data_IF_561275301954
#
_entry.id   IF_561275301954
#
_cell.length_a   1.000
_cell.length_b   1.000
_cell.length_c   1.000
_cell.angle_alpha   90.00
_cell.angle_beta   90.00
_cell.angle_gamma   90.00
#
_symmetry.space_group_name_H-M   'P 1'
#
loop_
_entity.id
_entity.type
_entity.pdbx_description
1 polymer ?
#
# COMPACT_ATOMS: atom_id res chain seq x y z
N UNK A 1 24.02 -47.76 8.27
CA UNK A 1 22.88 -47.04 9.31
C UNK A 1 23.60 -45.56 8.95
N UNK A 2 24.50 -45.21 8.70
CA UNK A 2 25.64 -44.06 8.44
C UNK A 2 24.86 -43.03 7.32
N UNK A 3 24.86 -43.81 6.09
CA UNK A 3 23.87 -43.05 4.85
C UNK A 3 22.76 -42.61 4.90
N UNK A 4 22.04 -43.38 5.55
CA UNK A 4 20.42 -42.66 5.68
C UNK A 4 20.00 -41.28 6.60
N UNK A 5 21.42 -40.97 7.40
CA UNK A 5 21.61 -39.78 8.07
C UNK A 5 21.93 -38.69 7.44
N UNK A 6 22.45 -38.86 6.24
CA UNK A 6 23.90 -37.99 5.55
C UNK A 6 22.60 -37.59 4.33
N UNK A 7 22.13 -39.08 3.66
CA UNK A 7 20.74 -38.64 2.85
C UNK A 7 19.85 -37.43 3.14
N UNK A 8 19.47 -37.78 4.11
CA UNK A 8 18.44 -36.95 5.04
C UNK A 8 18.52 -35.19 5.34
N UNK A 9 20.02 -35.38 5.69
CA UNK A 9 20.54 -33.65 5.97
C UNK A 9 20.74 -33.21 4.49
N UNK A 10 21.00 -33.58 3.55
CA UNK A 10 21.17 -33.44 2.02
C UNK A 10 19.74 -32.69 1.80
N UNK A 11 19.01 -34.05 1.80
CA UNK A 11 17.57 -33.04 1.77
C UNK A 11 16.96 -32.09 2.01
N UNK A 12 17.05 -31.89 3.59
CA UNK A 12 16.26 -30.97 4.14
C UNK A 12 17.67 -29.45 4.05
N UNK A 13 18.74 -29.88 3.45
CA UNK A 13 19.92 -28.23 3.21
C UNK A 13 19.05 -28.29 1.78
N UNK A 14 18.53 -29.02 0.90
CA UNK A 14 18.04 -28.64 -0.54
C UNK A 14 16.73 -28.16 -0.51
N UNK A 15 15.77 -28.40 0.37
CA UNK A 15 14.53 -28.26 0.77
C UNK A 15 15.10 -26.23 1.46
N UNK A 16 15.28 -26.39 2.28
CA UNK A 16 15.90 -24.40 2.76
C UNK A 16 16.42 -24.09 1.36
N UNK A 17 17.23 -24.49 1.07
CA UNK A 17 17.62 -23.56 -0.55
C UNK A 17 16.74 -23.26 -1.56
N UNK A 18 15.88 -24.30 -1.62
CA UNK A 18 14.46 -24.13 -2.22
C UNK A 18 13.69 -22.81 -1.88
N UNK A 19 13.34 -23.22 -0.73
CA UNK A 19 12.79 -21.97 0.14
C UNK A 19 13.60 -20.67 -0.06
N UNK A 20 14.64 -20.53 0.24
CA UNK A 20 15.63 -19.12 -0.02
C UNK A 20 15.50 -18.99 -1.61
N UNK A 21 15.50 -19.76 -2.31
CA UNK A 21 15.15 -19.15 -3.93
C UNK A 21 13.96 -18.80 -4.21
N UNK A 22 13.03 -19.47 -3.56
CA UNK A 22 11.60 -19.07 -3.96
C UNK A 22 11.29 -17.55 -3.25
N UNK A 23 11.81 -17.57 -2.18
CA UNK A 23 11.62 -15.63 -1.26
C UNK A 23 12.88 -15.26 -2.36
N UNK A 24 13.88 -15.23 -2.68
CA UNK A 24 14.58 -14.48 -3.07
C UNK A 24 14.47 -14.11 -4.74
N UNK A 25 13.30 -15.16 -5.50
CA UNK A 25 12.41 -15.04 -6.65
C UNK A 25 11.36 -13.71 -5.70
N UNK A 26 11.50 -13.92 -5.26
CA UNK A 26 9.65 -13.37 -5.09
C UNK A 26 9.88 -11.41 -4.41
N UNK A 27 11.12 -11.88 -3.74
CA UNK A 27 11.57 -10.16 -3.37
C UNK A 27 12.46 -9.45 -4.84
N UNK A 28 12.92 -10.45 -5.55
CA UNK A 28 13.53 -9.71 -6.73
C UNK A 28 12.21 -9.28 -7.65
N UNK A 29 11.39 -10.19 -7.75
CA UNK A 29 9.84 -10.03 -8.47
C UNK A 29 9.92 -8.57 -7.99
N UNK A 30 9.38 -8.16 -6.48
CA UNK A 30 8.84 -7.10 -5.81
C UNK A 30 10.16 -5.76 -6.72
N UNK A 31 11.36 -5.80 -6.22
CA UNK A 31 12.15 -4.94 -6.78
C UNK A 31 11.80 -4.82 -8.35
N UNK A 32 11.50 -5.06 -9.24
CA UNK A 32 10.95 -5.41 -10.23
C UNK A 32 9.99 -4.58 -10.54
N UNK A 33 8.65 -4.53 -9.56
CA UNK A 33 7.82 -3.98 -9.88
C UNK A 33 7.92 -2.53 -9.45
N UNK A 34 8.97 -1.90 -8.41
CA UNK A 34 9.00 -0.64 -7.87
C UNK A 34 9.90 -0.36 -9.47
N UNK A 35 11.04 -0.91 -9.47
CA UNK A 35 11.67 -0.12 -11.37
C UNK A 35 11.32 0.09 -12.36
N UNK A 36 9.68 -1.24 -12.30
CA UNK A 36 8.90 -0.99 -13.78
C UNK A 36 7.59 0.04 -13.32
N UNK A 37 7.31 0.49 -11.93
CA UNK A 37 6.32 1.16 -11.71
C UNK A 37 7.39 2.81 -11.96
N UNK A 38 8.65 2.95 -11.47
CA UNK A 38 9.30 3.87 -11.77
C UNK A 38 9.72 4.19 -13.31
N UNK A 39 9.70 2.77 -14.70
CA UNK A 39 9.77 3.35 -15.55
C UNK A 39 8.27 3.76 -16.16
N UNK A 40 7.28 3.59 -15.45
CA UNK A 40 5.78 3.88 -16.17
C UNK A 40 5.32 5.17 -15.63
N UNK A 41 6.32 5.67 -14.78
CA UNK A 41 5.98 7.16 -14.20
C UNK A 41 6.85 7.77 -14.41
N UNK A 42 8.63 7.76 -14.84
CA UNK A 42 9.76 8.25 -15.16
C UNK A 42 9.46 8.33 -16.91
N UNK A 43 9.46 7.02 -17.24
CA UNK A 43 9.23 7.17 -18.99
C UNK A 43 8.48 8.46 -19.18
N UNK A 44 9.15 9.27 -20.27
CA UNK A 44 8.89 10.56 -21.47
C UNK A 44 7.42 10.24 -21.89
N UNK A 45 5.89 9.19 -21.91
CA UNK A 45 4.75 9.00 -22.45
C UNK A 45 3.96 9.24 -21.54
N UNK A 46 3.89 9.53 -20.05
CA UNK A 46 2.90 10.10 -19.71
C UNK A 46 2.83 11.46 -19.24
N UNK A 47 1.89 11.57 -20.34
CA UNK A 47 1.71 13.24 -20.31
C UNK A 47 1.52 13.64 -19.08
N UNK A 48 1.58 15.03 -18.83
CA UNK A 48 1.17 15.47 -17.39
C UNK A 48 0.02 16.70 -18.07
N UNK A 49 -1.53 15.86 -17.22
CA UNK A 49 -2.52 16.46 -17.55
C UNK A 49 -3.52 17.76 -16.60
N UNK A 50 -2.10 17.67 -15.26
CA UNK A 50 -2.79 18.68 -14.24
C UNK A 50 -3.17 19.75 -14.39
N UNK A 51 -2.63 20.49 -15.32
CA UNK A 51 -2.74 21.90 -15.37
C UNK A 51 -3.47 22.12 -17.34
N UNK A 52 -3.68 21.41 -17.32
CA UNK A 52 -5.02 20.92 -18.82
C UNK A 52 -6.32 21.79 -18.32
N UNK A 53 -6.99 22.64 -19.12
CA UNK A 53 -8.14 22.82 -18.97
C UNK A 53 -9.19 21.76 -20.10
N UNK A 54 -9.53 20.78 -18.97
CA UNK A 54 -10.06 19.48 -20.02
C UNK A 54 -9.14 18.40 -19.66
N UNK A 55 -10.49 17.35 -20.15
CA UNK A 55 -9.97 15.85 -20.11
C UNK A 55 -9.03 15.64 -21.66
N UNK A 56 -8.15 14.33 -21.62
CA UNK A 56 -7.82 13.69 -22.62
C UNK A 56 -8.78 13.25 -23.86
N UNK A 57 -8.60 13.70 -24.72
CA UNK A 57 -9.15 13.24 -26.32
C UNK A 57 -9.44 11.41 -26.03
N UNK A 58 -10.38 11.48 -26.37
CA UNK A 58 -11.45 9.65 -25.93
C UNK A 58 -9.89 8.65 -26.99
N UNK A 59 -9.16 9.25 -27.73
CA UNK A 59 -8.20 8.08 -28.20
C UNK A 59 -6.76 7.76 -27.33
N UNK A 60 -6.28 9.06 -26.51
CA UNK A 60 -5.79 8.90 -25.67
C UNK A 60 -5.63 8.45 -23.80
N UNK A 61 -7.08 8.77 -24.12
CA UNK A 61 -8.22 8.43 -22.66
C UNK A 61 -7.75 7.17 -22.25
N UNK A 62 -8.31 6.31 -23.44
CA UNK A 62 -7.85 4.59 -23.25
C UNK A 62 -7.35 4.16 -22.82
N UNK A 63 -6.06 4.88 -23.28
CA UNK A 63 -4.50 4.53 -23.65
C UNK A 63 -3.91 4.96 -21.75
N UNK A 64 -4.77 6.11 -21.49
CA UNK A 64 -4.23 6.35 -19.84
C UNK A 64 -5.06 5.43 -18.57
N UNK A 65 -6.22 4.96 -19.16
CA UNK A 65 -7.33 4.24 -18.29
C UNK A 65 -6.25 2.86 -17.84
N UNK A 66 -5.95 2.29 -19.38
CA UNK A 66 -5.35 1.15 -19.47
C UNK A 66 -3.60 1.81 -18.15
N UNK A 67 -2.93 2.86 -18.33
CA UNK A 67 -1.93 2.78 -17.80
C UNK A 67 -2.41 3.20 -16.20
N UNK A 68 -3.70 3.72 -16.02
CA UNK A 68 -4.04 3.84 -14.41
C UNK A 68 -4.02 2.56 -13.68
N UNK A 69 -4.82 1.61 -14.73
CA UNK A 69 -5.14 0.07 -14.14
C UNK A 69 -3.69 -0.55 -13.89
N UNK A 70 -2.67 -0.61 -14.53
CA UNK A 70 -1.48 -1.28 -14.62
C UNK A 70 -0.77 -0.55 -13.17
N UNK A 71 -0.89 1.01 -13.13
CA UNK A 71 -0.08 1.64 -12.17
C UNK A 71 -1.29 1.06 -10.49
N UNK A 72 -2.30 0.92 -10.74
CA UNK A 72 -2.64 0.90 -9.81
C UNK A 72 -2.76 -1.13 -9.34
N UNK A 73 -2.59 -1.65 -10.59
CA UNK A 73 -2.40 -3.10 -9.84
C UNK A 73 -1.13 -3.77 -9.44
N UNK A 74 -0.01 -2.57 -9.86
CA UNK A 74 1.17 -3.03 -9.12
C UNK A 74 1.41 -2.26 -7.86
N UNK A 75 0.56 -0.67 -7.50
CA UNK A 75 0.68 -0.33 -6.14
C UNK A 75 -0.21 -1.54 -5.19
N UNK A 76 -1.45 -2.22 -5.20
CA UNK A 76 -2.02 -2.58 -4.61
C UNK A 76 -1.80 -4.39 -4.52
N UNK A 77 -0.89 -4.68 -5.27
CA UNK A 77 -0.41 -6.59 -5.23
C UNK A 77 0.77 -6.60 -4.17
N UNK A 78 1.43 -4.96 -3.74
CA UNK A 78 2.72 -5.25 -2.97
C UNK A 78 2.43 -5.75 -1.43
N UNK A 79 3.55 -6.91 -0.87
CA UNK A 79 3.80 -6.93 -0.14
C UNK A 79 4.84 -6.06 0.94
N UNK A 80 4.91 -5.40 2.17
CA UNK A 80 4.93 -4.36 2.63
C UNK A 80 6.44 -4.49 2.92
N UNK A 81 7.70 -4.22 2.13
CA UNK A 81 9.05 -3.85 2.09
C UNK A 81 8.89 -2.78 2.69
N UNK A 82 9.64 -1.92 3.80
CA UNK A 82 9.76 -1.06 4.10
C UNK A 82 10.38 0.25 3.08
N UNK A 83 11.87 -0.36 2.43
CA UNK A 83 12.50 -0.09 1.14
C UNK A 83 12.09 0.70 0.34
N UNK A 84 11.15 0.06 -0.04
CA UNK A 84 9.93 -0.12 -1.30
C UNK A 84 8.75 0.59 -1.50
N UNK A 85 8.63 0.67 0.00
CA UNK A 85 7.58 1.52 0.71
C UNK A 85 7.53 3.38 0.12
N UNK A 86 8.68 3.93 0.70
CA UNK A 86 8.73 5.22 0.18
C UNK A 86 8.71 5.56 -1.18
N UNK A 87 10.04 4.64 -1.82
CA UNK A 87 9.55 5.42 -3.24
C UNK A 87 8.80 4.91 -4.00
N UNK A 88 7.11 3.92 -3.48
CA UNK A 88 6.41 3.60 -4.22
C UNK A 88 5.12 4.67 -3.98
N UNK A 89 5.32 5.05 -2.26
CA UNK A 89 4.38 6.07 -2.05
C UNK A 89 5.08 7.55 -2.79
N UNK A 90 6.13 7.75 -3.07
CA UNK A 90 6.63 8.79 -3.30
C UNK A 90 6.07 8.85 -5.45
N UNK A 91 6.76 7.38 -6.03
CA UNK A 91 5.64 7.27 -7.35
C UNK A 91 4.63 7.73 -7.55
N UNK A 92 3.67 7.12 -6.68
CA UNK A 92 2.16 7.40 -6.35
C UNK A 92 1.65 8.87 -6.61
N UNK A 93 2.27 9.30 -5.91
CA UNK A 93 2.46 10.62 -5.66
C UNK A 93 2.46 11.68 -6.77
N UNK A 94 3.62 11.18 -7.41
CA UNK A 94 3.76 11.84 -8.51
C UNK A 94 3.34 11.16 -10.01
N UNK A 95 2.83 9.77 -9.89
CA UNK A 95 1.83 9.73 -11.03
C UNK A 95 0.47 10.57 -10.90
N UNK A 96 -0.12 10.46 -9.60
CA UNK A 96 -1.31 11.50 -9.09
C UNK A 96 -1.24 12.82 -9.52
N UNK A 97 -0.18 13.14 -9.52
CA UNK A 97 -0.33 14.81 -10.00
C UNK A 97 0.05 15.17 -11.05
N UNK A 98 0.24 13.99 -11.98
CA UNK A 98 -0.08 14.18 -13.59
C UNK A 98 -1.12 13.66 -14.08
N UNK A 99 -2.41 13.43 -13.28
CA UNK A 99 -3.53 13.25 -13.94
C UNK A 99 -4.59 14.53 -14.04
N UNK A 100 -5.40 13.73 -14.57
CA UNK A 100 -7.11 14.91 -14.82
C UNK A 100 -7.45 14.42 -14.00
N UNK A 101 -8.43 15.76 -13.69
CA UNK A 101 -9.49 15.74 -12.54
C UNK A 101 -10.42 14.07 -12.51
N UNK A 102 -10.84 13.91 -13.41
CA UNK A 102 -11.67 12.65 -14.06
C UNK A 102 -10.38 11.33 -13.72
N UNK A 103 -9.43 11.55 -14.19
CA UNK A 103 -8.52 10.29 -14.09
C UNK A 103 -7.97 10.09 -12.80
N UNK A 104 -8.21 11.24 -11.86
CA UNK A 104 -7.77 11.28 -10.26
C UNK A 104 -8.81 10.37 -9.42
N UNK A 105 -10.38 10.35 -10.04
CA UNK A 105 -11.43 9.85 -9.60
C UNK A 105 -11.54 8.39 -9.48
N UNK A 106 -11.33 8.08 -10.97
CA UNK A 106 -10.90 6.86 -11.52
C UNK A 106 -9.64 5.91 -11.32
N UNK A 107 -8.95 6.72 -10.48
CA UNK A 107 -7.06 5.69 -10.47
C UNK A 107 -7.60 6.12 -8.27
N UNK A 108 -8.43 6.74 -7.91
CA UNK A 108 -8.33 6.74 -6.75
C UNK A 108 -9.67 5.42 -6.00
N UNK A 109 -10.60 5.40 -6.82
CA UNK A 109 -11.57 4.30 -6.86
C UNK A 109 -11.22 2.94 -7.20
N UNK A 110 -9.97 2.68 -8.32
CA UNK A 110 -9.13 1.36 -8.35
C UNK A 110 -8.82 1.27 -7.20
N UNK A 111 -7.91 2.33 -6.52
CA UNK A 111 -6.78 2.23 -5.32
C UNK A 111 -7.78 1.55 -3.96
N UNK A 112 -8.83 2.45 -4.12
CA UNK A 112 -10.31 1.88 -2.85
C UNK A 112 -10.22 0.42 -3.20
N UNK A 113 -11.00 0.03 -4.43
CA UNK A 113 -11.23 -1.30 -5.01
C UNK A 113 -10.30 -2.37 -4.41
N UNK A 114 -8.77 -1.89 -4.83
CA UNK A 114 -7.63 -3.34 -4.33
C UNK A 114 -7.10 -2.91 -2.66
N UNK A 115 -7.84 -2.31 -2.08
CA UNK A 115 -7.63 -1.83 -0.61
C UNK A 115 -9.06 -2.27 -0.09
N UNK A 116 -10.18 -2.57 -0.68
CA UNK A 116 -11.57 -3.48 -0.09
C UNK A 116 -11.22 -4.36 1.12
N UNK A 117 -10.27 -5.23 1.10
CA UNK A 117 -10.65 -6.35 1.82
C UNK A 117 -9.87 -5.32 3.24
N UNK A 118 -9.19 -4.69 3.14
CA UNK A 118 -9.45 -3.99 4.44
C UNK A 118 -9.53 -3.34 4.96
N UNK A 119 -10.51 -2.53 4.00
CA UNK A 119 -11.49 -1.39 4.38
C UNK A 119 -12.47 -2.33 5.32
N UNK A 120 -12.62 -3.05 4.77
CA UNK A 120 -14.27 -4.39 5.07
C UNK A 120 -13.81 -4.94 6.68
N UNK A 121 -12.81 -5.49 6.41
CA UNK A 121 -11.70 -6.46 7.79
C UNK A 121 -12.30 -4.87 8.52
N UNK A 122 -11.43 -4.07 9.16
CA UNK A 122 -11.58 -2.42 9.44
C UNK A 122 -12.82 -1.85 10.20
N UNK A 123 -13.69 -2.25 8.93
CA UNK A 123 -15.51 -1.83 9.49
C UNK A 123 -16.09 -2.33 10.09
N UNK A 124 -15.83 -3.80 10.05
CA UNK A 124 -16.38 -5.03 10.72
C UNK A 124 -15.67 -5.21 12.41
N UNK A 125 -14.87 -4.10 12.42
CA UNK A 125 -14.61 -4.20 14.18
C UNK A 125 -15.25 -3.13 14.96
N UNK A 126 -15.68 -3.67 16.31
CA UNK A 126 -16.72 -2.58 16.94
C UNK A 126 -15.58 -1.80 17.41
N UNK A 127 -16.40 -0.58 17.66
CA UNK A 127 -16.16 1.29 17.31
C UNK A 127 -14.58 1.21 18.39
N UNK A 128 -14.86 0.67 19.31
CA UNK A 128 -13.66 0.53 20.49
C UNK A 128 -12.21 0.41 19.59
N UNK A 129 -12.43 -0.97 19.08
CA UNK A 129 -11.59 -1.08 18.58
C UNK A 129 -10.65 -0.62 17.64
N UNK A 130 -11.85 0.02 16.12
CA UNK A 130 -11.56 1.04 15.31
C UNK A 130 -10.78 1.67 15.95
N UNK A 131 -11.34 2.86 16.76
CA UNK A 131 -10.77 4.25 17.15
C UNK A 131 -9.42 3.56 18.02
N UNK A 132 -8.89 2.56 18.50
CA UNK A 132 -7.80 1.99 19.27
C UNK A 132 -6.77 1.60 17.60
N UNK A 133 -7.47 1.58 16.90
CA UNK A 133 -6.08 0.56 15.66
C UNK A 133 -6.06 2.04 15.11
N UNK A 134 -7.14 3.05 14.79
CA UNK A 134 -6.86 4.58 14.10
C UNK A 134 -5.77 5.48 14.88
N UNK A 135 -5.89 5.41 16.60
CA UNK A 135 -5.07 5.95 16.92
C UNK A 135 -3.69 5.25 17.14
N UNK A 136 -3.11 4.13 16.62
CA UNK A 136 -2.10 3.39 16.70
C UNK A 136 -1.50 3.12 14.78
N UNK A 137 -2.44 3.36 13.92
CA UNK A 137 -1.85 3.67 12.97
C UNK A 137 -1.80 5.23 12.54
N UNK A 138 -2.21 6.71 13.34
CA UNK A 138 -1.35 7.11 13.19
C UNK A 138 -0.09 7.78 13.52
N UNK A 139 -0.04 6.79 15.12
CA UNK A 139 1.15 6.78 15.10
C UNK A 139 1.85 6.01 14.66
N UNK A 140 2.01 5.07 14.17
CA UNK A 140 2.81 4.61 13.55
C UNK A 140 3.17 5.06 11.85
N UNK A 141 2.30 5.83 11.34
CA UNK A 141 2.26 6.79 10.04
C UNK A 141 3.62 7.95 10.78
N UNK A 142 3.10 8.55 11.91
CA UNK A 142 4.62 9.48 12.50
C UNK A 142 5.83 9.41 12.73
N UNK A 143 5.41 8.21 12.78
CA UNK A 143 7.23 7.17 13.37
C UNK A 143 7.60 6.60 11.68
N UNK A 144 6.71 6.10 10.75
CA UNK A 144 7.37 5.30 9.59
C UNK A 144 7.34 5.93 8.40
N UNK A 145 6.70 7.37 8.29
CA UNK A 145 7.02 8.24 7.37
C UNK A 145 8.35 9.20 6.90
N UNK A 146 8.76 9.71 6.04
CA UNK A 146 9.85 10.43 6.09
C UNK A 146 9.17 11.90 6.62
N UNK A 147 10.10 12.66 7.13
CA UNK A 147 10.06 13.59 8.12
C UNK A 147 9.16 14.74 6.95
N UNK A 148 9.47 14.88 5.79
CA UNK A 148 9.45 15.48 4.95
C UNK A 148 8.01 15.56 4.41
N UNK A 149 7.59 14.40 4.10
CA UNK A 149 5.95 13.52 3.50
C UNK A 149 5.39 13.91 5.43
N UNK A 150 5.66 14.18 6.63
CA UNK A 150 4.72 13.97 7.59
C UNK A 150 3.21 15.06 7.22
N UNK A 151 4.21 16.24 7.01
CA UNK A 151 3.71 17.51 7.12
C UNK A 151 2.64 17.89 5.83
N UNK A 152 2.64 17.02 4.34
CA UNK A 152 1.59 16.63 3.73
C UNK A 152 0.75 16.41 3.82
N UNK A 153 0.18 15.94 4.82
CA UNK A 153 -0.66 14.70 5.39
C UNK A 153 -1.74 15.68 6.35
N UNK A 154 -2.39 16.35 6.05
CA UNK A 154 -3.08 16.96 6.68
C UNK A 154 -4.21 15.93 7.86
N UNK A 155 -4.65 14.81 7.21
CA UNK A 155 -5.16 13.59 8.43
C UNK A 155 -4.56 13.35 9.71
N UNK A 156 -2.87 13.52 9.29
CA UNK A 156 -2.38 13.02 10.40
C UNK A 156 -2.57 13.56 11.74
N UNK A 157 -2.73 15.28 11.72
CA UNK A 157 -3.03 15.92 12.85
C UNK A 157 -4.85 16.20 12.91
N UNK A 158 -5.33 15.53 12.37
CA UNK A 158 -7.06 16.08 11.56
C UNK A 158 -7.72 14.63 12.95
N UNK A 159 -7.66 14.77 14.17
CA UNK A 159 -7.97 14.39 15.26
C UNK A 159 -9.73 14.31 15.52
N UNK A 160 -10.15 14.99 14.52
CA UNK A 160 -11.83 14.79 14.50
C UNK A 160 -11.94 13.85 13.54
N UNK A 161 -11.26 13.78 12.38
CA UNK A 161 -11.72 12.78 11.53
C UNK A 161 -11.07 11.58 11.77
N UNK A 162 -10.33 11.44 12.69
CA UNK A 162 -9.80 10.11 13.83
C UNK A 162 -10.80 9.42 14.14
N UNK A 163 -11.38 10.19 14.89
CA UNK A 163 -12.45 10.02 15.72
C UNK A 163 -13.58 9.37 15.15
N UNK A 164 -13.87 10.35 13.57
CA UNK A 164 -15.02 10.06 12.80
C UNK A 164 -14.68 8.60 12.06
N UNK A 165 -13.71 8.08 11.71
CA UNK A 165 -13.28 7.06 11.26
C UNK A 165 -13.56 6.07 11.91
N UNK A 166 -12.86 6.28 13.60
CA UNK A 166 -13.34 5.11 14.42
C UNK A 166 -15.14 4.71 14.82
N UNK A 167 -15.74 6.06 14.25
CA UNK A 167 -16.84 5.93 14.87
C UNK A 167 -17.78 5.25 13.38
N UNK A 168 -17.58 5.84 12.80
CA UNK A 168 -17.77 5.48 11.05
C UNK A 168 -17.68 4.38 10.72
N UNK A 169 -16.26 4.68 10.28
CA UNK A 169 -15.65 3.75 9.26
C UNK A 169 -14.89 4.25 8.51
N UNK A 170 -13.95 3.15 7.74
CA UNK A 170 -13.08 3.73 6.35
C UNK A 170 -14.39 4.54 5.24
N UNK A 171 -15.26 3.59 4.89
CA UNK A 171 -16.33 3.56 3.81
C UNK A 171 -17.35 4.88 3.97
N UNK A 172 -17.75 5.29 5.23
CA UNK A 172 -18.29 6.29 5.83
C UNK A 172 -17.98 7.38 6.10
N UNK A 173 -16.50 7.41 6.35
CA UNK A 173 -15.79 8.64 6.44
C UNK A 173 -15.42 9.24 5.08
N UNK A 174 -15.03 8.46 4.02
CA UNK A 174 -14.81 8.61 2.84
C UNK A 174 -15.65 9.20 1.89
N UNK A 175 -17.01 8.85 2.20
CA UNK A 175 -18.31 9.21 1.27
C UNK A 175 -18.56 10.72 1.01
N UNK A 176 -18.29 10.89 -0.28
CA UNK A 176 -18.64 12.35 -0.64
C UNK A 176 -17.40 13.05 -0.79
N UNK A 177 -16.06 12.81 -0.38
CA UNK A 177 -14.87 13.50 -0.33
C UNK A 177 -14.13 13.31 -1.68
N UNK A 178 -13.83 14.72 -1.69
CA UNK A 178 -13.03 14.78 -3.59
C UNK A 178 -11.70 13.73 -3.54
N UNK A 179 -10.90 13.08 -4.14
CA UNK A 179 -9.86 11.92 -4.73
C UNK A 179 -8.62 13.00 -3.97
N UNK A 180 -8.58 14.07 -3.90
CA UNK A 180 -7.49 14.31 -2.88
C UNK A 180 -7.06 14.00 -1.68
N UNK A 181 -9.05 14.08 -1.01
CA UNK A 181 -9.00 13.96 0.51
C UNK A 181 -8.50 12.49 1.01
N UNK A 182 -9.32 11.91 -0.11
CA UNK A 182 -9.17 10.75 -0.19
C UNK A 182 -7.62 9.86 -0.50
N UNK A 183 -6.82 10.25 -1.05
CA UNK A 183 -5.33 10.10 -0.94
C UNK A 183 -5.04 10.08 0.00
N UNK A 184 -5.14 10.83 1.14
CA UNK A 184 -4.88 10.96 2.47
C UNK A 184 -5.43 9.98 3.36
N UNK A 185 -5.96 9.06 2.99
CA UNK A 185 -6.81 8.28 4.09
C UNK A 185 -6.36 6.79 3.33
N UNK A 186 -5.67 6.75 2.58
CA UNK A 186 -5.17 5.47 1.58
C UNK A 186 -4.08 5.25 2.14
N UNK A 187 -3.12 6.11 3.08
CA UNK A 187 -1.73 5.59 4.01
C UNK A 187 -2.18 5.27 5.11
N UNK A 188 -3.26 5.72 5.59
CA UNK A 188 -3.45 5.35 6.77
C UNK A 188 -4.46 3.91 6.85
N UNK A 189 -4.69 3.65 5.87
CA UNK A 189 -5.31 2.44 5.22
C UNK A 189 -4.22 1.25 5.03
N UNK A 190 -3.31 1.73 4.60
CA UNK A 190 -2.34 0.95 4.25
C UNK A 190 -1.91 0.20 5.44
N UNK A 191 -1.32 1.56 6.42
CA UNK A 191 -0.79 0.87 8.15
C UNK A 191 -2.00 0.55 8.71
N UNK A 192 -2.66 0.53 8.68
CA UNK A 192 -3.99 0.57 9.36
C UNK A 192 -4.25 -1.60 8.81
N UNK A 193 -3.82 -2.30 7.55
CA UNK A 193 -4.43 -3.41 7.18
C UNK A 193 -2.60 -3.60 7.40
N UNK A 194 -1.50 -2.94 7.58
CA UNK A 194 -0.45 -3.60 8.30
C UNK A 194 -1.09 -4.49 9.90
N UNK A 195 -1.38 -3.14 10.27
CA UNK A 195 -1.57 -4.24 11.95
C UNK A 195 -2.33 -4.66 12.07
N UNK A 196 -3.66 -5.32 11.47
CA UNK A 196 -4.79 -6.20 11.51
C UNK A 196 -3.75 -7.45 10.61
N UNK A 197 -2.94 -7.47 9.75
CA UNK A 197 -2.24 -8.33 9.34
C UNK A 197 -1.59 -8.79 10.35
N UNK A 198 -0.53 -8.12 11.02
CA UNK A 198 0.18 -8.32 12.50
C UNK A 198 -0.42 -8.87 13.88
N UNK A 199 -1.76 -8.77 14.03
CA UNK A 199 -2.30 -9.30 14.96
C UNK A 199 -2.62 -10.40 14.65
N UNK A 200 -3.56 -10.97 13.28
CA UNK A 200 -3.65 -11.82 13.21
C UNK A 200 -3.02 -12.80 12.47
N UNK A 201 -1.71 -13.11 12.34
CA UNK A 201 -0.71 -13.67 12.21
C UNK A 201 -0.26 -13.86 13.91
N UNK A 202 -0.40 -15.06 14.58
CA UNK A 202 -0.19 -15.03 15.99
C UNK A 202 1.29 -14.84 15.96
N UNK A 203 2.12 -14.04 17.17
CA UNK A 203 3.57 -13.99 17.13
C UNK A 203 4.08 -15.13 17.43
N UNK A 204 4.49 -16.20 16.46
CA UNK A 204 5.35 -17.16 16.38
C UNK A 204 6.32 -16.72 15.83
N UNK A 205 7.26 -16.61 16.26
CA UNK A 205 8.89 -15.94 15.67
C UNK A 205 9.38 -15.16 16.87
N UNK A 206 10.21 -14.95 17.30
CA UNK A 206 11.05 -14.52 18.48
C UNK A 206 10.52 -14.29 19.93
N UNK A 207 9.55 -14.56 20.48
CA UNK A 207 9.93 -14.37 22.23
C UNK A 207 10.22 -15.59 22.83
N UNK A 208 11.69 -15.46 22.11
CA UNK A 208 12.99 -16.62 23.37
C UNK A 208 14.72 -15.77 22.89
N UNK A 209 14.60 -15.45 24.24
CA UNK A 209 16.12 -15.31 24.10
C UNK A 209 16.95 -14.19 24.65
N UNK A 210 17.12 -13.97 25.47
CA UNK A 210 17.91 -12.99 26.24
C UNK A 210 18.83 -12.17 25.47
N UNK A 211 18.97 -11.05 26.18
CA UNK A 211 20.02 -10.46 27.44
C UNK A 211 18.77 -9.06 28.17
#
# INVERSE_FOLDING_TARGET
>A
MKVRVFSKGILICAAIWALVLVAQGYFQGMRRTADNLGRVVEEDQFRDWSGKRGEPPEEERQGREVRINEVVSMLTRQEFNPDTKVRLSELRSQFYSKLSKGEREVFVGRLLEGLDTYIILFDSLPNERRRKLIKRAVKAAREELPPGLQDSYELLDAEKEHERIGELGWRAAMEGKEPDKIMEFLQLIEIAGELIQRMRIPQWEGSRGAK
#
